data_IF_338525305388
#
_entry.id   IF_338525305388
#
_cell.length_a   1.000
_cell.length_b   1.000
_cell.length_c   1.000
_cell.angle_alpha   90.00
_cell.angle_beta   90.00
_cell.angle_gamma   90.00
#
_symmetry.space_group_name_H-M   'P 1'
#
loop_
_entity.id
_entity.type
_entity.pdbx_description
1 polymer ?
#
# COMPACT_ATOMS: atom_id res chain seq x y z
N UNK A 1 -78.03 25.05 -44.29
CA UNK A 1 -78.49 26.53 -43.70
C UNK A 1 -77.25 27.80 -43.51
N UNK A 2 -76.87 28.64 -44.25
CA UNK A 2 -75.71 28.96 -44.35
C UNK A 2 -75.54 30.18 -42.81
N UNK A 3 -74.17 30.00 -42.40
CA UNK A 3 -73.93 30.98 -40.79
C UNK A 3 -72.29 31.48 -41.55
N UNK A 4 -72.40 32.55 -41.60
CA UNK A 4 -71.65 34.12 -41.81
C UNK A 4 -70.30 33.75 -40.96
N UNK A 5 -68.93 33.87 -41.08
CA UNK A 5 -67.81 33.91 -40.97
C UNK A 5 -67.24 35.64 -40.78
N UNK A 6 -67.36 35.88 -39.80
CA UNK A 6 -66.84 37.51 -39.34
C UNK A 6 -65.40 37.58 -38.58
N UNK A 7 -64.34 38.04 -39.38
CA UNK A 7 -62.99 38.63 -39.29
C UNK A 7 -62.89 39.41 -38.34
N UNK A 8 -62.34 39.95 -37.24
CA UNK A 8 -62.26 41.13 -36.52
C UNK A 8 -60.55 41.44 -36.82
N UNK A 9 -59.55 42.36 -37.17
CA UNK A 9 -58.07 42.22 -37.09
C UNK A 9 -57.67 43.21 -36.03
N UNK A 10 -56.63 42.43 -35.71
CA UNK A 10 -55.58 43.53 -34.84
C UNK A 10 -54.91 43.26 -33.08
N UNK A 11 -54.53 42.23 -33.24
CA UNK A 11 -53.86 42.68 -31.62
C UNK A 11 -52.25 42.50 -32.44
N UNK A 12 -51.28 43.72 -31.87
CA UNK A 12 -49.91 44.11 -32.38
C UNK A 12 -48.76 42.68 -31.81
N UNK A 13 -47.75 41.61 -32.24
CA UNK A 13 -47.25 41.37 -31.73
C UNK A 13 -45.92 42.13 -31.81
N UNK A 14 -45.74 42.29 -30.08
CA UNK A 14 -44.30 42.37 -29.76
C UNK A 14 -43.64 42.03 -29.32
N UNK A 15 -42.58 41.88 -30.37
CA UNK A 15 -41.61 40.94 -30.37
C UNK A 15 -40.20 41.20 -29.31
N UNK A 16 -40.75 40.20 -27.86
CA UNK A 16 -39.48 40.42 -27.35
C UNK A 16 -38.33 40.04 -27.70
N UNK A 17 -37.23 40.82 -27.72
CA UNK A 17 -35.82 40.26 -28.08
C UNK A 17 -35.44 39.61 -26.75
N UNK A 18 -35.35 37.99 -26.43
CA UNK A 18 -34.72 38.08 -25.48
C UNK A 18 -33.45 37.52 -25.67
N UNK A 19 -32.43 38.57 -25.41
CA UNK A 19 -30.87 38.32 -25.51
C UNK A 19 -30.76 37.12 -24.22
N UNK A 20 -30.24 36.30 -24.64
CA UNK A 20 -29.67 34.89 -23.67
C UNK A 20 -28.55 34.94 -23.86
N UNK A 21 -28.34 35.37 -22.27
CA UNK A 21 -26.82 35.75 -22.08
C UNK A 21 -26.22 34.35 -21.90
N UNK A 22 -25.22 33.63 -22.55
CA UNK A 22 -24.59 33.02 -22.54
C UNK A 22 -23.50 33.04 -21.42
N UNK A 23 -23.48 32.49 -20.13
CA UNK A 23 -22.74 32.13 -19.73
C UNK A 23 -21.36 31.53 -20.00
N UNK A 24 -20.96 31.68 -20.28
CA UNK A 24 -19.17 30.61 -20.40
C UNK A 24 -18.84 30.50 -19.05
N UNK A 25 -19.28 29.36 -18.88
CA UNK A 25 -18.42 28.98 -17.55
C UNK A 25 -16.90 28.69 -17.94
N UNK A 26 -16.22 29.07 -17.06
CA UNK A 26 -14.69 28.70 -17.62
C UNK A 26 -14.50 27.25 -17.23
N UNK A 27 -14.17 25.96 -18.15
CA UNK A 27 -13.70 24.83 -18.22
C UNK A 27 -12.61 24.95 -17.02
N UNK A 28 -13.21 24.52 -16.42
CA UNK A 28 -12.09 24.44 -14.92
C UNK A 28 -11.51 22.90 -15.58
N UNK A 29 -10.36 22.83 -15.93
CA UNK A 29 -9.53 21.67 -15.97
C UNK A 29 -8.95 20.94 -14.71
N UNK A 30 -9.26 19.98 -14.41
CA UNK A 30 -8.88 19.37 -13.44
C UNK A 30 -7.93 18.64 -13.59
N UNK A 31 -6.75 18.50 -13.25
CA UNK A 31 -6.02 17.21 -13.16
C UNK A 31 -5.63 16.40 -12.41
N UNK A 32 -5.05 14.95 -13.35
CA UNK A 32 -5.16 13.84 -12.36
C UNK A 32 -3.33 13.27 -12.47
N UNK A 33 -3.30 12.02 -11.64
CA UNK A 33 -2.31 11.40 -11.96
C UNK A 33 -2.48 10.43 -10.88
N UNK A 34 -1.69 8.98 -11.28
CA UNK A 34 -2.30 7.90 -10.26
C UNK A 34 -0.70 7.44 -9.88
N UNK A 35 -1.12 7.24 -8.61
CA UNK A 35 0.17 6.28 -7.93
C UNK A 35 0.01 4.81 -7.30
N UNK A 36 0.97 4.55 -7.88
CA UNK A 36 0.79 2.50 -7.79
C UNK A 36 1.76 2.27 -7.15
N UNK A 37 1.74 1.10 -5.84
CA UNK A 37 2.82 0.15 -5.32
C UNK A 37 2.46 -0.73 -5.19
N UNK A 38 3.13 -1.85 -4.55
CA UNK A 38 2.80 -2.97 -4.14
C UNK A 38 3.26 -3.56 -2.67
N UNK A 39 2.55 -4.35 -1.96
CA UNK A 39 3.71 -5.28 -1.40
C UNK A 39 3.48 -6.82 -1.64
N UNK A 40 4.57 -7.15 -1.74
CA UNK A 40 5.00 -8.92 -2.41
C UNK A 40 5.51 -9.32 -0.73
N UNK A 41 4.88 -10.22 -0.22
CA UNK A 41 5.32 -10.84 1.14
C UNK A 41 6.67 -11.55 0.89
N UNK A 42 7.52 -10.25 1.82
CA UNK A 42 9.32 -11.34 1.73
C UNK A 42 10.11 -10.03 1.48
N UNK A 43 9.59 -9.17 1.09
CA UNK A 43 10.49 -7.54 0.98
C UNK A 43 11.15 -7.32 1.96
N UNK A 44 10.93 -6.14 1.90
CA UNK A 44 11.11 -4.95 3.07
C UNK A 44 10.23 -4.75 4.44
N UNK A 45 9.01 -5.23 4.04
CA UNK A 45 7.78 -4.59 4.78
C UNK A 45 7.17 -3.94 4.65
N UNK A 46 7.40 -3.07 3.08
CA UNK A 46 6.91 -1.89 2.74
C UNK A 46 6.40 -2.03 1.64
N UNK A 47 5.44 -1.19 1.45
CA UNK A 47 4.94 -1.48 -0.18
C UNK A 47 6.48 -0.60 -1.12
N UNK A 48 6.20 -1.45 -2.35
CA UNK A 48 7.60 -1.10 -3.21
C UNK A 48 6.74 -0.07 -4.63
N UNK A 49 7.29 1.10 -4.62
CA UNK A 49 6.50 1.52 -5.40
C UNK A 49 6.89 1.37 -7.01
N UNK A 50 5.32 1.21 -7.95
CA UNK A 50 5.34 0.57 -9.18
C UNK A 50 4.75 1.46 -10.34
N UNK A 51 5.20 3.33 -9.80
CA UNK A 51 4.68 4.00 -10.42
C UNK A 51 5.62 4.43 -11.45
N UNK A 52 5.48 4.39 -12.64
CA UNK A 52 6.48 4.69 -13.80
C UNK A 52 7.07 5.67 -13.19
N UNK A 53 8.72 5.77 -13.67
CA UNK A 53 9.31 7.07 -13.45
C UNK A 53 9.28 8.26 -14.21
N UNK A 54 8.94 9.34 -14.09
CA UNK A 54 8.26 10.48 -15.19
C UNK A 54 9.64 11.71 -14.19
N UNK A 55 9.85 12.29 -15.90
CA UNK A 55 9.68 13.74 -15.54
C UNK A 55 11.60 13.64 -15.75
N UNK A 56 12.57 14.73 -14.22
CA UNK A 56 14.19 14.48 -13.98
C UNK A 56 14.91 12.97 -13.42
N UNK A 57 13.53 12.03 -12.74
CA UNK A 57 14.73 10.65 -12.72
C UNK A 57 14.48 9.99 -14.21
N UNK A 58 13.21 9.83 -15.01
CA UNK A 58 13.43 9.37 -16.22
C UNK A 58 14.45 9.78 -17.09
N UNK A 59 15.08 11.27 -16.93
CA UNK A 59 15.81 11.78 -18.44
C UNK A 59 17.09 11.28 -17.13
N UNK A 60 17.12 11.57 -16.44
CA UNK A 60 18.53 11.71 -15.74
C UNK A 60 18.70 10.88 -14.77
N UNK A 61 18.92 9.53 -14.76
CA UNK A 61 18.47 8.51 -13.49
C UNK A 61 19.96 8.72 -11.96
N UNK A 62 20.88 8.85 -12.59
CA UNK A 62 21.97 9.39 -11.96
C UNK A 62 21.99 10.75 -10.71
N UNK A 63 20.89 11.64 -11.27
CA UNK A 63 20.86 12.48 -10.62
C UNK A 63 19.62 12.45 -9.55
N UNK A 64 19.00 11.50 -9.35
CA UNK A 64 17.75 11.37 -8.16
C UNK A 64 18.76 9.96 -6.99
N UNK A 65 19.21 9.47 -7.32
CA UNK A 65 19.50 8.55 -6.31
C UNK A 65 18.80 7.51 -5.46
N UNK A 66 18.57 7.25 -4.83
CA UNK A 66 17.78 6.17 -4.10
C UNK A 66 16.00 7.08 -4.44
N UNK A 67 15.29 7.91 -5.23
CA UNK A 67 13.98 8.52 -5.30
C UNK A 67 13.50 8.44 -6.46
N UNK A 68 12.29 8.02 -6.33
CA UNK A 68 11.75 8.13 -8.11
C UNK A 68 10.85 9.70 -8.32
N UNK A 69 10.81 10.19 -9.58
CA UNK A 69 9.95 11.28 -9.83
C UNK A 69 8.61 10.59 -10.07
N UNK A 70 7.48 10.85 -10.43
CA UNK A 70 6.68 11.06 -11.39
C UNK A 70 6.19 12.60 -11.50
N UNK A 71 5.47 12.63 -13.17
CA UNK A 71 5.21 13.49 -13.91
C UNK A 71 3.67 13.97 -13.41
N UNK A 72 3.79 15.36 -12.61
CA UNK A 72 2.64 15.76 -12.57
C UNK A 72 1.83 16.92 -14.07
N UNK A 73 0.62 16.73 -14.53
CA UNK A 73 0.39 17.80 -15.70
C UNK A 73 0.24 19.15 -15.29
N UNK A 74 1.61 19.65 -14.52
CA UNK A 74 1.20 21.02 -14.19
C UNK A 74 2.54 22.01 -15.08
N UNK A 75 1.70 22.30 -15.90
CA UNK A 75 2.62 23.97 -16.61
C UNK A 75 1.93 25.05 -16.38
N UNK A 76 2.93 25.91 -16.41
CA UNK A 76 2.61 27.51 -16.19
C UNK A 76 3.60 28.17 -16.40
N UNK A 77 3.15 29.76 -16.36
CA UNK A 77 4.46 30.98 -17.11
C UNK A 77 4.38 31.67 -15.57
N UNK A 78 5.92 31.82 -15.06
CA UNK A 78 5.81 32.63 -13.88
C UNK A 78 6.78 33.69 -14.34
N UNK A 79 6.75 34.71 -14.07
CA UNK A 79 6.81 36.51 -14.32
C UNK A 79 7.70 36.38 -12.66
N UNK A 80 9.18 36.88 -13.09
CA UNK A 80 10.10 36.44 -12.05
C UNK A 80 10.69 37.98 -12.08
N UNK A 81 11.22 38.32 -10.86
CA UNK A 81 11.80 39.63 -10.37
C UNK A 81 13.01 39.24 -9.76
N UNK A 82 14.32 39.75 -9.87
CA UNK A 82 15.28 39.07 -9.22
C UNK A 82 16.02 40.31 -8.01
N UNK A 83 15.76 39.53 -6.62
CA UNK A 83 16.09 40.22 -5.52
C UNK A 83 14.84 41.09 -5.22
N UNK A 84 13.88 40.47 -5.20
CA UNK A 84 12.21 41.15 -4.79
C UNK A 84 12.00 41.59 -3.77
N UNK A 85 11.24 41.90 -2.79
CA UNK A 85 11.05 42.54 -1.62
C UNK A 85 10.24 40.82 -1.09
N UNK A 86 9.71 40.95 -2.07
CA UNK A 86 8.50 39.82 -1.41
C UNK A 86 9.27 38.36 -2.33
N UNK A 87 9.57 37.38 -1.61
CA UNK A 87 10.11 36.21 -2.23
C UNK A 87 9.01 35.35 -3.20
N UNK A 88 7.77 35.54 -3.26
CA UNK A 88 6.83 35.19 -4.23
C UNK A 88 6.53 35.86 -5.81
N UNK A 89 7.71 36.72 -5.22
CA UNK A 89 7.93 37.74 -6.98
C UNK A 89 9.87 36.87 -8.09
N UNK A 90 9.79 36.19 -6.49
CA UNK A 90 11.28 35.66 -7.06
C UNK A 90 10.26 34.26 -7.98
N UNK A 91 11.79 33.04 -8.07
CA UNK A 91 11.01 31.76 -9.05
C UNK A 91 10.94 30.65 -7.19
N UNK A 92 9.19 30.65 -7.32
CA UNK A 92 9.25 29.90 -5.94
C UNK A 92 8.04 29.16 -5.96
N UNK A 93 8.18 28.47 -5.15
CA UNK A 93 7.57 26.92 -4.96
C UNK A 93 7.14 26.63 -3.27
N UNK A 94 6.21 26.13 -3.06
CA UNK A 94 6.02 25.51 -1.90
C UNK A 94 5.11 24.57 -2.31
N UNK A 95 5.29 23.08 -1.86
CA UNK A 95 4.76 21.74 -1.80
C UNK A 95 3.48 21.81 -0.94
N UNK A 96 2.71 20.98 -1.46
CA UNK A 96 1.94 20.38 0.05
C UNK A 96 1.97 19.73 1.18
N UNK A 97 1.33 20.13 2.59
CA UNK A 97 1.53 19.87 3.57
C UNK A 97 1.55 18.06 3.44
N UNK A 98 1.73 17.42 4.70
CA UNK A 98 1.19 15.97 5.12
C UNK A 98 0.07 15.93 4.71
N UNK A 99 -0.61 14.55 3.77
CA UNK A 99 -2.22 14.36 3.95
C UNK A 99 -2.43 12.50 4.42
N UNK A 100 -3.22 12.71 5.53
CA UNK A 100 -3.74 11.39 5.73
C UNK A 100 -4.89 11.11 5.21
N UNK A 101 -4.91 9.85 3.78
CA UNK A 101 -6.17 9.77 3.05
C UNK A 101 -6.87 8.03 3.37
N UNK A 102 -7.91 8.04 3.28
CA UNK A 102 -8.44 6.89 3.43
C UNK A 102 -7.94 5.96 2.55
N UNK A 103 -7.46 4.67 2.14
CA UNK A 103 -8.00 3.81 0.96
C UNK A 103 -8.75 2.55 1.48
N UNK A 104 -9.22 2.30 0.69
CA UNK A 104 -10.59 1.19 0.90
C UNK A 104 -10.33 0.10 -0.29
N UNK A 105 -10.42 -1.46 0.23
CA UNK A 105 -10.32 -2.17 -0.13
C UNK A 105 -11.48 -2.57 -1.06
N UNK A 106 -11.09 -3.05 -2.21
CA UNK A 106 -11.84 -2.92 -3.40
C UNK A 106 -13.23 -4.05 -3.15
N UNK A 107 -12.67 -5.33 -2.88
CA UNK A 107 -14.39 -6.48 -2.37
C UNK A 107 -14.28 -6.23 -0.94
N UNK A 108 -13.92 -5.89 -0.15
CA UNK A 108 -14.39 -5.65 1.66
C UNK A 108 -15.01 -4.34 1.43
N UNK A 109 -14.47 -3.05 1.07
CA UNK A 109 -14.52 -2.11 1.78
C UNK A 109 -14.11 -1.47 2.93
N UNK A 110 -12.88 -2.40 3.46
CA UNK A 110 -12.59 -1.79 4.34
C UNK A 110 -11.15 -1.18 4.47
N UNK A 111 -11.14 0.04 4.94
CA UNK A 111 -10.45 0.96 5.23
C UNK A 111 -9.26 1.02 5.86
N UNK A 112 -7.98 1.53 5.56
CA UNK A 112 -6.53 1.67 6.32
C UNK A 112 -6.15 3.22 5.88
N UNK A 113 -5.73 3.69 6.57
CA UNK A 113 -4.93 5.60 6.73
C UNK A 113 -4.02 5.28 6.23
N UNK A 114 -3.53 5.70 5.28
CA UNK A 114 -2.22 6.02 4.52
C UNK A 114 -1.67 7.77 4.77
N UNK A 115 -0.39 7.63 4.93
CA UNK A 115 0.13 9.29 5.19
C UNK A 115 1.15 9.25 3.65
N UNK A 116 0.73 10.94 3.47
CA UNK A 116 1.02 10.93 2.34
C UNK A 116 2.14 12.44 2.42
N UNK A 117 3.28 12.13 1.64
CA UNK A 117 4.31 13.34 1.77
C UNK A 117 4.59 13.54 -0.08
N UNK A 118 5.18 14.63 -0.27
CA UNK A 118 5.77 15.39 -1.11
C UNK A 118 7.00 15.88 -0.71
N UNK A 119 8.41 14.91 -1.11
CA UNK A 119 9.77 14.70 -0.90
C UNK A 119 10.68 15.71 -1.59
N UNK A 120 10.01 15.99 -2.62
CA UNK A 120 10.90 16.34 -3.65
C UNK A 120 10.54 17.24 -5.04
N UNK A 121 10.53 18.38 -5.20
CA UNK A 121 9.70 18.81 -6.80
C UNK A 121 11.22 18.97 -8.00
N UNK A 122 11.04 19.01 -9.11
CA UNK A 122 11.65 19.34 -10.59
C UNK A 122 11.01 19.99 -11.36
N UNK A 123 11.08 20.94 -12.30
CA UNK A 123 10.99 21.36 -13.01
C UNK A 123 11.91 21.45 -14.35
N UNK A 124 11.74 21.84 -15.52
CA UNK A 124 12.30 22.20 -16.94
C UNK A 124 11.66 23.45 -17.05
N UNK A 125 12.34 24.79 -16.46
CA UNK A 125 12.31 25.42 -16.91
C UNK A 125 12.71 26.62 -17.99
N UNK A 126 12.21 26.92 -18.81
CA UNK A 126 12.65 28.10 -20.15
C UNK A 126 12.61 29.46 -19.89
N UNK A 127 13.52 30.23 -20.46
CA UNK A 127 13.43 32.01 -20.53
C UNK A 127 13.15 32.03 -21.91
N UNK A 128 12.91 33.04 -22.31
CA UNK A 128 13.31 33.60 -23.74
C UNK A 128 14.48 34.04 -23.99
N UNK A 129 15.13 34.44 -23.09
CA UNK A 129 16.51 35.41 -22.76
C UNK A 129 17.68 35.07 -22.58
N UNK A 130 19.02 35.27 -22.64
CA UNK A 130 20.06 34.59 -22.52
C UNK A 130 20.06 33.62 -20.96
N UNK A 131 20.73 32.69 -21.10
CA UNK A 131 20.73 31.44 -19.74
C UNK A 131 21.30 32.39 -18.47
N UNK A 132 22.47 32.89 -18.86
CA UNK A 132 23.11 34.41 -17.71
C UNK A 132 22.27 34.25 -17.13
N UNK A 133 20.55 35.17 -17.23
CA UNK A 133 19.59 35.68 -16.78
C UNK A 133 18.77 35.00 -16.02
N UNK A 134 18.22 33.14 -16.02
CA UNK A 134 17.79 32.05 -15.98
C UNK A 134 17.68 32.69 -14.54
N UNK A 135 16.53 32.67 -13.77
CA UNK A 135 16.12 32.83 -12.38
C UNK A 135 17.15 31.17 -11.60
N UNK A 136 17.34 30.36 -12.08
CA UNK A 136 17.53 28.98 -11.61
C UNK A 136 19.23 28.44 -12.10
N UNK A 137 19.52 29.16 -12.85
CA UNK A 137 20.87 29.05 -13.64
C UNK A 137 22.02 29.70 -12.71
N UNK A 138 22.82 28.89 -11.60
CA UNK A 138 23.79 28.84 -10.89
C UNK A 138 23.46 29.63 -9.50
N UNK A 139 22.19 29.48 -8.98
CA UNK A 139 20.68 30.05 -8.77
C UNK A 139 21.36 30.17 -7.08
N UNK A 140 21.36 31.09 -6.19
CA UNK A 140 21.21 31.02 -4.83
C UNK A 140 19.96 30.34 -4.16
N UNK A 141 19.45 29.19 -3.90
CA UNK A 141 18.21 28.32 -3.39
C UNK A 141 18.19 28.96 -1.63
N UNK A 142 17.24 29.26 -1.48
CA UNK A 142 16.89 29.94 -0.36
C UNK A 142 15.81 29.23 0.41
N UNK A 143 15.01 29.20 1.48
CA UNK A 143 14.25 28.80 2.14
C UNK A 143 13.70 27.23 2.83
N UNK A 144 13.21 26.34 2.60
CA UNK A 144 12.58 24.96 3.10
C UNK A 144 13.34 23.74 2.29
N UNK A 145 14.13 24.43 1.13
CA UNK A 145 14.62 22.93 0.20
C UNK A 145 16.21 23.31 0.27
N UNK A 146 16.84 22.02 -0.37
CA UNK A 146 18.10 21.65 -0.46
C UNK A 146 18.24 21.66 -1.90
N UNK A 147 19.65 21.56 -2.55
CA UNK A 147 19.72 21.65 -3.95
C UNK A 147 20.30 20.11 -4.47
N UNK A 148 19.47 18.94 -5.29
CA UNK A 148 20.11 17.82 -5.13
C UNK A 148 20.84 18.21 -6.52
N UNK A 149 20.16 18.43 -7.57
CA UNK A 149 20.69 18.64 -8.74
C UNK A 149 20.32 19.99 -9.82
N UNK A 150 21.12 20.07 -10.82
CA UNK A 150 20.85 21.35 -11.73
C UNK A 150 21.49 21.06 -13.42
N UNK A 151 20.99 21.11 -13.79
CA UNK A 151 21.53 20.64 -15.95
C UNK A 151 20.71 21.66 -16.43
N UNK A 152 21.59 22.57 -17.09
CA UNK A 152 21.78 23.77 -17.52
C UNK A 152 21.76 23.64 -19.11
N UNK A 153 20.93 24.32 -20.21
CA UNK A 153 21.03 24.31 -21.94
C UNK A 153 20.88 25.37 -22.00
N UNK A 154 22.10 25.92 -23.17
CA UNK A 154 22.35 27.21 -23.41
C UNK A 154 21.31 27.48 -24.48
N UNK A 155 20.79 26.54 -25.16
CA UNK A 155 20.03 26.67 -26.39
C UNK A 155 19.48 25.41 -27.08
N UNK A 156 17.32 25.89 -26.37
CA UNK A 156 16.63 26.93 -26.14
C UNK A 156 17.66 27.09 -24.47
N UNK A 157 17.40 28.30 -23.64
CA UNK A 157 17.87 28.64 -22.87
C UNK A 157 17.09 27.86 -21.55
N UNK A 158 17.41 26.66 -21.21
CA UNK A 158 16.91 25.81 -20.15
C UNK A 158 17.30 25.45 -18.92
N UNK A 159 17.09 25.85 -17.62
CA UNK A 159 16.98 24.50 -16.29
C UNK A 159 16.46 23.96 -15.97
N UNK A 160 16.85 22.59 -15.60
CA UNK A 160 16.38 21.42 -15.16
C UNK A 160 17.17 21.58 -13.64
N UNK A 161 15.99 21.10 -12.82
CA UNK A 161 16.23 21.13 -11.26
C UNK A 161 15.81 19.95 -10.69
N UNK A 162 16.55 19.52 -9.36
CA UNK A 162 16.11 18.78 -8.90
C UNK A 162 16.27 19.25 -7.35
N UNK A 163 15.01 19.68 -6.36
CA UNK A 163 15.07 20.28 -5.10
C UNK A 163 14.48 19.22 -4.42
N UNK A 164 15.52 18.48 -3.30
CA UNK A 164 14.74 18.75 -1.81
C UNK A 164 13.83 18.94 -0.72
N UNK A 165 12.68 18.44 -0.44
CA UNK A 165 11.84 19.42 0.55
C UNK A 165 12.63 18.81 2.22
N UNK A 166 13.43 19.95 2.69
CA UNK A 166 14.00 19.50 4.06
C UNK A 166 13.01 19.09 5.21
N UNK A 167 11.57 20.02 5.37
CA UNK A 167 10.72 19.14 6.17
C UNK A 167 9.19 18.66 5.37
N UNK A 168 9.33 17.68 4.61
CA UNK A 168 8.50 16.80 3.64
C UNK A 168 6.55 17.28 4.63
N UNK A 169 6.78 17.01 6.21
CA UNK A 169 5.42 16.99 6.51
C UNK A 169 5.12 18.30 6.98
N UNK A 170 5.82 19.27 6.70
CA UNK A 170 5.37 20.57 7.19
C UNK A 170 6.41 21.78 6.52
N UNK A 171 5.83 21.52 4.94
CA UNK A 171 7.08 22.15 3.58
C UNK A 171 6.84 23.60 3.93
N UNK A 172 8.11 24.12 4.08
CA UNK A 172 8.11 25.94 4.09
C UNK A 172 8.49 26.15 2.52
N UNK A 173 8.37 27.32 2.14
CA UNK A 173 8.41 27.46 0.66
C UNK A 173 10.15 27.58 0.57
N UNK A 174 10.71 27.37 -1.37
CA UNK A 174 11.81 27.67 -1.54
C UNK A 174 11.20 28.79 -2.39
N UNK A 175 12.68 29.61 -3.34
CA UNK A 175 13.06 30.27 -3.94
C UNK A 175 14.32 30.42 -4.37
N UNK A 176 14.37 30.70 -5.52
CA UNK A 176 15.66 31.14 -6.29
C UNK A 176 15.59 31.90 -7.06
N UNK A 177 16.78 32.80 -6.86
CA UNK A 177 17.30 33.85 -8.12
C UNK A 177 18.60 33.60 -8.75
N UNK A 178 18.78 33.70 -10.20
CA UNK A 178 19.95 33.52 -10.26
C UNK A 178 21.03 34.44 -10.44
N UNK A 179 22.40 34.33 -10.30
CA UNK A 179 23.98 34.57 -9.56
C UNK A 179 23.66 36.10 -10.48
N UNK A 180 24.16 36.10 -11.68
CA UNK A 180 24.10 36.93 -12.46
C UNK A 180 23.48 37.54 -13.31
N UNK A 181 21.71 38.10 -13.02
CA UNK A 181 21.09 38.68 -13.44
C UNK A 181 21.47 39.90 -12.55
N UNK A 182 21.27 40.82 -12.78
CA UNK A 182 21.03 42.65 -11.71
C UNK A 182 20.02 42.41 -11.29
N UNK A 183 19.66 42.77 -10.19
CA UNK A 183 18.59 43.33 -8.83
C UNK A 183 17.41 43.90 -10.01
N UNK A 184 16.14 43.82 -9.74
CA UNK A 184 15.41 43.98 -10.70
C UNK A 184 15.24 43.73 -12.16
N UNK A 185 15.46 42.65 -12.62
CA UNK A 185 15.67 42.16 -13.66
C UNK A 185 14.68 41.30 -13.75
N UNK A 186 13.38 41.43 -14.75
CA UNK A 186 12.14 40.82 -14.84
C UNK A 186 12.74 39.43 -15.88
N UNK A 187 12.30 38.46 -15.69
CA UNK A 187 12.25 37.76 -16.95
C UNK A 187 10.95 36.79 -16.62
N UNK A 188 10.43 36.16 -17.77
CA UNK A 188 9.27 35.44 -17.88
C UNK A 188 9.58 34.31 -17.91
N UNK A 189 9.55 32.90 -16.95
CA UNK A 189 10.32 31.90 -16.84
C UNK A 189 9.23 30.60 -17.70
N UNK A 190 8.96 30.08 -18.49
CA UNK A 190 7.84 29.25 -18.78
C UNK A 190 8.44 27.50 -18.21
N UNK A 191 7.36 27.36 -17.68
CA UNK A 191 7.66 25.89 -16.76
C UNK A 191 7.03 25.11 -17.94
N UNK A 192 7.58 23.89 -18.41
CA UNK A 192 7.46 22.98 -19.56
C UNK A 192 6.98 21.51 -18.77
N UNK A 193 7.70 21.32 -17.49
CA UNK A 193 7.20 19.78 -16.87
C UNK A 193 7.39 19.95 -15.81
N UNK A 194 6.83 19.23 -14.81
CA UNK A 194 6.82 19.54 -13.38
C UNK A 194 6.59 18.06 -13.14
N UNK A 195 7.69 17.34 -11.93
CA UNK A 195 7.93 16.29 -11.74
C UNK A 195 8.11 16.04 -9.88
N UNK A 196 7.93 14.82 -9.18
CA UNK A 196 7.85 15.57 -7.85
C UNK A 196 8.18 13.92 -7.56
N UNK A 197 8.89 13.85 -6.18
CA UNK A 197 9.10 12.48 -5.64
C UNK A 197 7.97 12.41 -4.15
N UNK A 198 7.93 11.43 -3.81
CA UNK A 198 6.72 11.39 -2.44
C UNK A 198 7.33 10.22 -1.67
N UNK A 199 6.48 10.45 -0.68
CA UNK A 199 6.58 8.55 0.19
C UNK A 199 5.37 8.62 0.57
N UNK A 200 4.98 7.00 0.57
CA UNK A 200 3.86 6.58 0.98
C UNK A 200 3.96 5.86 2.31
N UNK A 201 3.37 6.25 3.77
CA UNK A 201 3.19 5.43 4.58
C UNK A 201 2.03 4.79 5.26
N UNK A 202 1.56 3.64 5.20
CA UNK A 202 0.53 2.80 5.18
C UNK A 202 0.84 1.58 6.24
N UNK A 203 0.80 1.84 7.52
CA UNK A 203 0.89 1.04 8.38
C UNK A 203 -0.19 -0.54 8.77
N UNK A 204 0.65 -1.42 9.29
CA UNK A 204 1.99 -2.11 8.33
C UNK A 204 1.02 -2.99 7.35
N UNK A 205 2.02 -3.34 5.80
CA UNK A 205 0.85 -3.74 5.08
C UNK A 205 0.58 -4.80 5.05
N UNK A 206 1.10 -5.65 5.82
CA UNK A 206 1.49 -7.14 6.07
C UNK A 206 0.16 -7.65 6.92
N UNK A 207 -0.73 -6.42 8.04
CA UNK A 207 -1.88 -6.54 8.16
C UNK A 207 -3.05 -6.34 7.46
N UNK A 208 -3.06 -5.73 6.25
CA UNK A 208 -3.78 -5.72 4.92
C UNK A 208 -4.29 -6.80 4.72
N UNK A 209 -5.67 -7.13 4.51
CA UNK A 209 -6.07 -8.54 3.45
C UNK A 209 -5.58 -8.35 1.81
N UNK A 210 -5.18 -9.16 1.31
CA UNK A 210 -5.02 -9.28 -0.03
C UNK A 210 -5.55 -9.02 -1.02
N UNK A 211 -5.79 -7.69 -1.91
CA UNK A 211 -6.13 -7.30 -3.09
C UNK A 211 -5.92 -5.92 -3.35
N UNK A 212 -6.19 -5.13 -4.24
CA UNK A 212 -6.52 -3.47 -4.76
C UNK A 212 -7.29 -2.57 -3.64
N UNK A 213 -5.99 -1.93 -3.18
CA UNK A 213 -6.88 -0.67 -2.31
C UNK A 213 -6.67 0.69 -3.18
N UNK A 214 -7.88 1.36 -2.80
CA UNK A 214 -8.22 2.68 -4.06
C UNK A 214 -8.13 3.75 -2.67
N UNK A 215 -7.90 4.76 -2.92
CA UNK A 215 -8.12 6.21 -1.85
C UNK A 215 -7.79 7.31 -3.26
N UNK A 216 -8.05 8.89 -3.07
CA UNK A 216 -8.05 9.59 -3.82
C UNK A 216 -7.61 11.11 -2.92
N UNK A 217 -6.84 12.12 -3.20
CA UNK A 217 -6.81 13.24 -2.49
C UNK A 217 -6.38 14.38 -3.72
N UNK A 218 -7.55 15.43 -3.36
CA UNK A 218 -7.24 16.55 -4.03
C UNK A 218 -6.56 17.82 -3.58
N UNK A 219 -5.39 18.46 -4.48
CA UNK A 219 -4.79 19.68 -3.79
C UNK A 219 -5.01 20.75 -5.15
N UNK A 220 -5.26 22.15 -4.83
CA UNK A 220 -5.35 23.12 -5.12
C UNK A 220 -3.97 23.19 -5.76
N UNK A 221 -3.56 24.05 -7.15
CA UNK A 221 -2.83 24.83 -7.76
C UNK A 221 -2.95 26.31 -7.77
N UNK A 222 -1.96 26.92 -7.47
CA UNK A 222 -1.87 28.45 -7.71
C UNK A 222 -1.41 29.35 -7.10
N UNK A 223 -1.59 29.96 -7.09
CA UNK A 223 -1.05 31.58 -6.09
C UNK A 223 -2.24 31.40 -4.76
N UNK A 224 -1.12 30.82 -3.54
CA UNK A 224 -1.64 30.71 -2.15
C UNK A 224 -2.20 29.18 -2.29
N UNK A 225 -2.33 28.53 -2.89
CA UNK A 225 -2.96 26.99 -2.86
C UNK A 225 -2.09 26.28 -2.38
N UNK A 226 -2.19 24.69 -2.14
CA UNK A 226 -1.68 23.32 -2.24
C UNK A 226 -0.20 23.46 -2.33
N UNK A 227 -0.25 23.14 -3.99
CA UNK A 227 0.96 23.39 -4.64
C UNK A 227 0.97 25.35 -5.62
N UNK A 228 2.20 25.85 -4.27
CA UNK A 228 1.86 27.53 -5.08
C UNK A 228 3.29 27.63 -5.24
N UNK A 229 3.33 28.22 -6.47
CA UNK A 229 4.48 29.31 -7.08
C UNK A 229 4.22 29.93 -7.19
N UNK A 230 3.93 30.93 -5.82
CA UNK A 230 4.26 32.65 -5.87
C UNK A 230 3.01 33.48 -6.66
N UNK A 231 3.59 34.86 -6.51
CA UNK A 231 2.72 35.70 -7.22
C UNK A 231 3.05 35.48 -8.72
N UNK A 232 2.58 36.44 -9.39
CA UNK A 232 2.50 36.75 -11.11
C UNK A 232 2.73 35.37 -11.95
N UNK A 233 1.38 34.40 -11.56
CA UNK A 233 1.32 33.10 -12.26
C UNK A 233 0.21 32.89 -13.16
N UNK A 234 0.58 32.77 -14.40
CA UNK A 234 -0.08 32.75 -15.85
C UNK A 234 -0.27 31.44 -16.52
N UNK A 235 -0.86 31.38 -17.35
CA UNK A 235 -0.80 30.03 -18.70
C UNK A 235 -1.21 28.63 -17.20
N UNK A 236 -1.72 29.03 -16.17
CA UNK A 236 -2.01 27.51 -15.47
C UNK A 236 -2.58 26.28 -16.10
N UNK A 237 -2.01 25.11 -16.66
CA UNK A 237 -2.92 24.49 -17.09
C UNK A 237 -3.87 23.30 -16.24
N UNK A 238 -4.30 23.86 -14.69
CA UNK A 238 -5.21 23.88 -13.83
C UNK A 238 -5.03 23.92 -12.58
N UNK A 239 -6.41 24.45 -11.99
CA UNK A 239 -6.34 24.69 -10.90
C UNK A 239 -6.76 23.91 -9.75
N UNK A 240 -6.88 22.48 -9.93
CA UNK A 240 -6.97 21.05 -8.94
C UNK A 240 -5.91 20.41 -9.69
N UNK A 241 -5.35 18.78 -8.92
CA UNK A 241 -4.79 17.98 -9.37
C UNK A 241 -5.54 17.09 -8.26
N UNK A 242 -6.21 15.78 -9.11
CA UNK A 242 -6.45 14.62 -8.11
C UNK A 242 -5.39 13.37 -8.06
N UNK A 243 -4.79 13.21 -7.41
CA UNK A 243 -3.99 12.16 -6.97
C UNK A 243 -4.76 11.04 -6.60
N UNK A 244 -4.58 9.76 -7.48
CA UNK A 244 -5.39 8.89 -7.15
C UNK A 244 -4.13 7.48 -6.55
N UNK A 245 -4.74 7.01 -5.95
CA UNK A 245 -3.95 5.44 -4.89
C UNK A 245 -3.97 4.82 -5.62
N UNK A 246 -3.46 3.67 -5.94
CA UNK A 246 -3.38 2.00 -6.43
C UNK A 246 -2.59 1.40 -5.65
N UNK A 247 -3.13 0.51 -4.63
CA UNK A 247 -2.02 -0.15 -3.96
C UNK A 247 -2.29 -1.39 -3.98
N UNK A 248 -1.51 -2.68 -4.27
CA UNK A 248 -1.61 -3.99 -4.78
C UNK A 248 -0.88 -4.86 -3.29
N UNK A 249 -1.94 -5.42 -2.53
CA UNK A 249 -1.06 -6.34 -1.40
C UNK A 249 -1.13 -7.54 -1.80
N UNK A 250 -0.58 -8.15 -1.76
CA UNK A 250 0.56 -10.09 -2.00
C UNK A 250 0.51 -10.38 -1.11
N UNK A 251 -0.05 -11.81 -0.52
CA UNK A 251 1.10 -12.00 0.56
C UNK A 251 1.43 -13.62 0.00
N UNK A 252 2.68 -13.67 0.47
CA UNK A 252 3.41 -14.96 0.51
C UNK A 252 2.98 -16.29 1.85
N UNK A 253 2.33 -17.25 1.30
CA UNK A 253 2.52 -17.87 2.35
C UNK A 253 3.07 -19.40 1.42
N UNK A 254 3.41 -20.00 2.39
CA UNK A 254 4.59 -21.42 2.19
C UNK A 254 4.76 -22.34 3.18
N UNK A 255 4.05 -23.43 2.80
CA UNK A 255 4.02 -24.49 4.11
C UNK A 255 5.10 -25.55 3.90
N UNK A 256 5.73 -26.43 4.34
CA UNK A 256 6.85 -27.30 4.00
C UNK A 256 7.04 -27.90 5.24
N UNK A 257 6.97 -29.28 5.02
CA UNK A 257 6.80 -30.67 5.93
C UNK A 257 8.67 -31.34 5.19
N UNK A 258 9.51 -31.61 6.37
CA UNK A 258 10.12 -32.85 5.72
C UNK A 258 9.87 -33.89 5.50
N UNK A 259 10.37 -34.74 4.77
CA UNK A 259 10.95 -35.62 4.54
C UNK A 259 10.20 -36.70 5.39
N UNK A 260 8.88 -37.70 5.07
CA UNK A 260 8.65 -38.76 6.04
C UNK A 260 7.63 -37.85 7.10
N UNK A 261 7.42 -36.91 7.15
CA UNK A 261 6.45 -36.22 7.79
C UNK A 261 4.70 -36.71 7.78
N UNK A 262 4.58 -37.26 6.34
CA UNK A 262 3.22 -37.56 6.17
C UNK A 262 2.62 -38.78 7.00
N UNK A 263 3.43 -39.57 8.16
CA UNK A 263 3.31 -40.37 8.97
C UNK A 263 3.61 -39.82 10.52
N UNK A 264 2.73 -39.82 11.38
CA UNK A 264 2.94 -39.61 13.05
C UNK A 264 2.36 -40.69 13.50
N UNK A 265 3.38 -41.77 13.88
CA UNK A 265 3.66 -43.15 14.89
C UNK A 265 3.44 -42.31 16.05
N UNK A 266 2.33 -42.79 17.06
CA UNK A 266 2.53 -42.09 18.41
C UNK A 266 3.10 -43.52 19.18
N UNK A 267 3.90 -42.43 20.45
CA UNK A 267 4.66 -43.40 20.92
C UNK A 267 4.79 -43.04 22.39
N UNK A 268 4.84 -43.57 24.00
CA UNK A 268 5.28 -43.04 24.76
C UNK A 268 6.39 -42.43 24.62
N UNK A 269 6.24 -41.20 25.65
CA UNK A 269 7.39 -40.26 25.99
C UNK A 269 8.70 -41.13 26.10
N UNK A 270 9.81 -40.88 25.30
CA UNK A 270 10.94 -42.08 26.06
C UNK A 270 10.57 -43.31 25.39
N UNK A 271 9.76 -43.64 24.76
CA UNK A 271 9.80 -45.27 23.60
C UNK A 271 9.03 -45.97 25.03
N UNK A 272 8.60 -47.41 24.70
CA UNK A 272 8.07 -48.43 24.79
C UNK A 272 8.82 -49.48 25.72
N UNK A 273 10.30 -49.02 26.23
CA UNK A 273 11.17 -49.59 26.96
C UNK A 273 10.62 -49.83 27.80
N UNK A 274 10.47 -48.58 28.84
CA UNK A 274 10.22 -48.51 29.82
C UNK A 274 9.15 -49.54 30.31
N UNK A 275 8.12 -49.74 29.37
CA UNK A 275 7.11 -50.65 29.94
C UNK A 275 7.34 -51.90 29.63
N UNK A 276 7.42 -52.23 28.63
CA UNK A 276 8.13 -53.62 28.18
C UNK A 276 9.04 -54.65 29.55
N UNK A 277 9.78 -53.41 30.20
CA UNK A 277 10.68 -53.64 31.04
C UNK A 277 9.95 -54.01 32.74
N UNK A 278 8.48 -53.97 32.60
CA UNK A 278 7.76 -54.13 33.58
C UNK A 278 7.35 -52.83 34.45
N UNK A 279 7.70 -51.69 33.89
CA UNK A 279 7.18 -50.28 34.66
C UNK A 279 5.88 -50.06 34.48
N UNK A 280 5.58 -48.96 35.13
CA UNK A 280 4.30 -48.11 34.99
C UNK A 280 3.54 -48.36 33.64
N UNK A 281 2.19 -48.25 33.27
CA UNK A 281 1.84 -48.01 31.95
C UNK A 281 1.83 -46.63 31.33
N UNK A 282 2.12 -46.20 29.85
CA UNK A 282 2.39 -45.24 29.61
C UNK A 282 1.25 -44.20 30.04
N UNK A 283 1.36 -43.04 30.45
CA UNK A 283 0.11 -41.71 30.57
C UNK A 283 -0.22 -41.07 29.06
N UNK A 284 0.21 -41.05 28.48
CA UNK A 284 0.10 -40.92 26.96
C UNK A 284 1.14 -41.02 25.94
N UNK A 285 0.47 -41.56 24.57
CA UNK A 285 1.32 -41.28 22.98
C UNK A 285 0.98 -40.00 22.75
N UNK A 286 2.04 -39.64 22.13
CA UNK A 286 2.62 -38.52 21.43
C UNK A 286 3.28 -38.18 20.25
N UNK A 287 2.75 -37.53 19.44
CA UNK A 287 3.92 -37.61 17.96
C UNK A 287 4.44 -36.00 17.86
N UNK A 288 5.44 -34.98 17.90
CA UNK A 288 5.39 -33.95 17.27
C UNK A 288 6.21 -34.15 15.58
N UNK A 289 5.65 -33.72 14.69
CA UNK A 289 5.67 -33.34 13.48
C UNK A 289 6.40 -31.77 13.26
N UNK A 290 7.35 -31.71 12.60
CA UNK A 290 8.03 -29.89 12.52
C UNK A 290 7.69 -30.19 11.31
N UNK A 291 7.29 -28.40 10.85
CA UNK A 291 6.94 -28.11 9.55
C UNK A 291 8.46 -26.89 9.56
N UNK A 292 8.25 -26.39 8.44
CA UNK A 292 8.59 -24.70 8.14
C UNK A 292 7.67 -23.95 7.72
N UNK A 293 7.45 -22.74 7.90
CA UNK A 293 6.32 -21.73 7.53
C UNK A 293 7.33 -20.34 6.91
N UNK A 294 6.54 -19.97 5.86
CA UNK A 294 6.68 -18.47 5.67
C UNK A 294 5.32 -18.37 5.36
N UNK A 295 4.79 -16.95 6.08
CA UNK A 295 3.85 -16.28 6.12
C UNK A 295 4.07 -14.90 6.60
N UNK A 296 3.35 -13.68 5.31
CA UNK A 296 3.24 -12.38 5.78
C UNK A 296 2.20 -11.58 5.82
N UNK A 297 0.93 -12.35 5.51
CA UNK A 297 -0.26 -12.54 5.70
C UNK A 297 -1.11 -13.07 6.91
N UNK A 298 -2.51 -12.93 7.11
CA UNK A 298 -3.64 -13.55 7.75
C UNK A 298 -3.14 -14.90 7.25
N UNK A 299 -4.07 -15.78 7.76
CA UNK A 299 -4.30 -17.39 7.30
C UNK A 299 -5.23 -17.77 8.30
N UNK A 300 -5.90 -19.03 8.00
CA UNK A 300 -6.68 -19.35 8.87
C UNK A 300 -6.41 -21.34 8.89
N UNK A 301 -6.65 -22.12 9.95
CA UNK A 301 -6.20 -23.42 10.03
C UNK A 301 -7.60 -23.71 10.71
N UNK A 302 -7.80 -25.06 9.98
CA UNK A 302 -8.83 -26.15 10.78
C UNK A 302 -8.06 -27.66 10.35
N UNK A 303 -8.85 -28.63 11.18
CA UNK A 303 -8.89 -30.03 10.49
C UNK A 303 -9.83 -30.42 10.25
N UNK A 304 -9.59 -31.63 9.15
CA UNK A 304 -10.24 -32.91 9.18
C UNK A 304 -10.16 -33.87 9.22
N UNK A 305 -10.59 -34.90 9.70
CA UNK A 305 -10.90 -35.96 9.76
C UNK A 305 -11.19 -37.43 9.87
N UNK A 306 -10.85 -38.44 9.26
CA UNK A 306 -11.43 -39.78 8.59
C UNK A 306 -12.38 -40.15 9.98
N UNK A 307 -11.94 -40.16 11.22
CA UNK A 307 -12.89 -40.55 12.49
C UNK A 307 -12.97 -39.79 13.16
N UNK A 308 -14.38 -39.59 13.83
CA UNK A 308 -14.69 -38.94 15.16
C UNK A 308 -15.16 -39.90 16.34
N UNK A 309 -14.50 -39.38 17.77
CA UNK A 309 -15.45 -39.77 18.33
C UNK A 309 -16.00 -38.82 19.26
N UNK A 310 -17.00 -38.63 19.15
CA UNK A 310 -17.67 -37.11 19.33
C UNK A 310 -17.12 -36.26 18.26
N UNK A 311 -16.95 -34.98 18.52
CA UNK A 311 -16.30 -34.00 18.49
C UNK A 311 -14.72 -33.89 18.04
N UNK A 312 -13.80 -34.99 18.55
CA UNK A 312 -12.72 -35.23 18.56
C UNK A 312 -12.16 -36.10 17.37
N UNK A 313 -11.25 -35.87 16.86
CA UNK A 313 -10.60 -36.82 15.98
C UNK A 313 -10.06 -38.06 16.37
N UNK A 314 -10.66 -38.98 15.62
CA UNK A 314 -10.51 -40.56 16.22
C UNK A 314 -9.20 -41.40 15.60
N UNK A 315 -8.57 -42.07 15.91
CA UNK A 315 -8.21 -43.54 15.81
C UNK A 315 -8.84 -44.29 15.80
N UNK A 316 -8.89 -45.16 14.72
CA UNK A 316 -9.48 -47.05 14.79
C UNK A 316 -8.76 -48.01 14.42
N UNK A 317 -9.25 -49.13 15.18
CA UNK A 317 -8.48 -50.27 15.03
C UNK A 317 -9.62 -51.07 14.02
N UNK A 318 -9.12 -52.61 13.88
CA UNK A 318 -10.17 -53.82 13.13
C UNK A 318 -11.51 -53.75 13.19
N UNK A 319 -11.59 -53.58 14.70
CA UNK A 319 -12.80 -54.39 15.69
C UNK A 319 -13.93 -52.78 16.07
N UNK A 320 -13.35 -51.79 15.16
CA UNK A 320 -14.23 -50.18 15.17
C UNK A 320 -13.89 -49.81 16.00
N UNK A 321 -13.03 -50.24 17.67
CA UNK A 321 -13.13 -49.84 18.34
C UNK A 321 -12.52 -48.17 17.99
N UNK A 322 -12.76 -47.05 18.66
CA UNK A 322 -12.00 -45.81 18.44
C UNK A 322 -11.51 -45.01 19.47
N UNK A 323 -10.45 -44.32 19.39
CA UNK A 323 -9.60 -43.57 20.31
C UNK A 323 -9.24 -42.03 19.98
N UNK A 324 -9.75 -41.08 20.51
CA UNK A 324 -9.71 -39.86 20.57
C UNK A 324 -8.06 -39.27 20.73
N UNK A 325 -7.69 -39.03 19.12
CA UNK A 325 -6.52 -37.74 18.97
C UNK A 325 -6.50 -36.79 19.33
N UNK A 326 -6.42 -35.71 20.24
CA UNK A 326 -5.66 -34.51 20.37
C UNK A 326 -5.09 -34.05 19.11
N UNK A 327 -5.45 -32.77 18.33
CA UNK A 327 -4.55 -32.31 17.58
C UNK A 327 -4.49 -30.94 17.37
N UNK A 328 -2.65 -30.66 17.74
CA UNK A 328 -2.56 -29.01 18.10
C UNK A 328 -1.36 -28.75 17.78
N UNK A 329 -1.32 -27.16 17.45
CA UNK A 329 -0.19 -26.37 16.58
C UNK A 329 0.42 -25.17 17.48
N UNK A 330 1.91 -25.60 17.16
CA UNK A 330 2.59 -24.45 17.64
C UNK A 330 3.15 -23.76 16.29
N UNK A 331 3.04 -22.07 16.50
CA UNK A 331 3.77 -21.49 15.36
C UNK A 331 4.83 -20.88 16.34
N UNK A 332 5.72 -20.24 15.31
CA UNK A 332 7.17 -19.49 15.77
C UNK A 332 6.40 -18.04 16.21
N UNK A 333 7.37 -17.30 16.92
CA UNK A 333 7.36 -15.63 17.05
C UNK A 333 6.68 -14.84 15.66
N UNK A 334 6.13 -14.33 15.52
CA UNK A 334 5.56 -13.15 15.03
C UNK A 334 3.74 -13.60 13.75
N UNK A 335 3.62 -15.01 14.44
CA UNK A 335 2.36 -15.30 13.90
C UNK A 335 2.05 -15.27 15.56
N UNK A 336 0.56 -14.84 15.41
CA UNK A 336 -0.42 -14.72 16.70
C UNK A 336 -1.56 -15.40 15.83
N UNK A 337 -2.55 -15.61 17.33
CA UNK A 337 -4.03 -16.18 17.50
C UNK A 337 -4.91 -15.22 18.60
N UNK A 338 -5.45 -14.61 17.98
CA UNK A 338 -6.21 -13.17 18.66
C UNK A 338 -5.42 -12.34 20.15
N UNK A 339 -3.80 -12.42 19.27
CA UNK A 339 -3.12 -11.41 19.85
C UNK A 339 -1.98 -12.09 20.92
N UNK A 340 -2.45 -13.19 20.99
CA UNK A 340 -1.47 -14.20 21.81
C UNK A 340 -0.55 -15.11 20.68
N UNK A 341 0.67 -15.65 21.72
CA UNK A 341 1.42 -16.15 21.17
C UNK A 341 0.92 -17.87 20.78
N UNK A 342 1.44 -18.64 19.71
CA UNK A 342 0.86 -19.75 19.67
C UNK A 342 1.52 -20.89 20.26
N UNK A 343 0.93 -21.77 20.96
CA UNK A 343 1.96 -22.72 21.63
C UNK A 343 0.53 -24.09 21.95
N UNK A 344 0.97 -25.21 21.52
CA UNK A 344 0.14 -26.57 21.57
C UNK A 344 -1.42 -25.72 21.76
N UNK A 345 -1.79 -25.00 20.36
CA UNK A 345 -3.32 -24.32 20.64
C UNK A 345 -4.12 -25.68 19.85
N UNK A 346 -4.96 -25.99 20.58
CA UNK A 346 -5.90 -27.57 19.87
C UNK A 346 -6.68 -26.92 18.16
N UNK A 347 -6.37 -27.75 17.44
CA UNK A 347 -7.24 -27.59 16.08
C UNK A 347 -8.53 -27.92 16.11
N UNK A 348 -9.60 -26.72 15.17
CA UNK A 348 -11.19 -26.92 15.79
C UNK A 348 -11.22 -28.09 14.05
N UNK A 349 -12.28 -28.90 14.40
CA UNK A 349 -12.73 -29.40 13.42
C UNK A 349 -13.48 -28.54 12.45
N UNK A 350 -13.21 -28.82 10.97
CA UNK A 350 -13.96 -28.34 10.15
C UNK A 350 -14.06 -26.58 9.88
N UNK A 351 -13.66 -26.53 8.38
CA UNK A 351 -13.84 -24.92 8.02
C UNK A 351 -14.74 -23.78 8.73
N UNK A 352 -15.80 -24.40 9.50
CA UNK A 352 -16.82 -22.94 10.06
C UNK A 352 -15.90 -22.84 11.35
N UNK A 353 -15.49 -23.38 12.26
CA UNK A 353 -14.33 -22.96 13.13
C UNK A 353 -13.38 -22.49 13.02
N UNK A 354 -12.78 -22.33 12.04
CA UNK A 354 -11.34 -22.02 11.45
C UNK A 354 -10.74 -21.07 12.51
N UNK A 355 -9.72 -21.45 12.81
CA UNK A 355 -8.74 -20.30 13.36
C UNK A 355 -7.91 -19.27 12.75
N UNK A 356 -8.26 -17.68 13.11
CA UNK A 356 -7.83 -17.13 12.28
C UNK A 356 -5.91 -16.82 13.10
N UNK A 357 -5.25 -16.97 12.30
CA UNK A 357 -3.87 -16.05 12.27
C UNK A 357 -2.91 -15.03 12.03
N UNK A 358 -2.58 -14.28 12.78
CA UNK A 358 -2.30 -13.05 11.99
C UNK A 358 -0.72 -12.67 12.25
N UNK A 359 -0.46 -12.11 10.93
CA UNK A 359 1.13 -12.11 10.90
C UNK A 359 1.49 -10.56 11.55
N UNK A 360 1.97 -10.66 12.98
CA UNK A 360 2.36 -9.37 13.68
C UNK A 360 3.83 -9.34 12.87
N UNK A 361 4.40 -9.86 12.49
CA UNK A 361 5.55 -9.76 11.33
C UNK A 361 5.55 -10.70 10.49
N UNK A 362 6.92 -9.83 9.31
CA UNK A 362 6.83 -10.66 8.42
C UNK A 362 7.53 -12.43 8.55
N UNK A 363 6.77 -13.30 8.65
CA UNK A 363 7.46 -14.45 9.05
C UNK A 363 8.29 -15.99 7.80
N UNK A 364 9.57 -15.41 8.09
CA UNK A 364 10.44 -16.05 6.56
C UNK A 364 10.74 -17.50 6.99
N UNK A 365 10.99 -18.36 6.63
CA UNK A 365 11.46 -20.00 6.83
C UNK A 365 11.42 -20.49 8.72
N UNK A 366 10.61 -20.23 9.06
CA UNK A 366 10.22 -20.42 10.59
C UNK A 366 10.15 -21.70 10.80
N UNK A 367 10.47 -22.12 11.71
CA UNK A 367 9.52 -23.87 12.39
C UNK A 367 8.85 -23.64 13.40
N UNK A 368 7.66 -24.52 12.84
CA UNK A 368 6.80 -24.66 13.77
C UNK A 368 6.49 -26.27 13.94
N UNK A 369 5.56 -26.04 14.71
CA UNK A 369 5.02 -28.06 15.44
C UNK A 369 3.51 -28.33 15.05
N UNK A 370 3.32 -29.70 14.40
CA UNK A 370 1.70 -30.50 14.19
C UNK A 370 2.14 -31.07 15.90
N UNK A 371 1.11 -31.06 16.90
CA UNK A 371 1.46 -32.23 17.85
C UNK A 371 0.26 -33.10 17.97
N UNK A 372 0.84 -34.19 18.11
CA UNK A 372 -0.69 -35.77 18.12
C UNK A 372 -0.45 -36.47 19.22
N UNK A 373 -1.72 -36.37 20.45
CA UNK A 373 -1.35 -37.17 21.31
C UNK A 373 -2.75 -37.75 22.08
N UNK A 374 -3.10 -38.95 22.35
CA UNK A 374 -3.32 -39.70 22.77
C UNK A 374 -3.50 -39.10 24.59
N UNK A 375 -4.69 -38.71 25.32
CA UNK A 375 -4.46 -38.64 26.35
C UNK A 375 -4.30 -39.79 27.28
N UNK A 376 -4.03 -40.00 28.61
CA UNK A 376 -4.14 -41.04 29.50
C UNK A 376 -5.36 -41.61 29.42
N UNK A 377 -6.77 -41.24 29.85
CA UNK A 377 -7.91 -41.47 29.69
C UNK A 377 -8.51 -42.26 28.60
N UNK A 378 -8.33 -42.27 27.53
CA UNK A 378 -8.74 -42.61 26.29
C UNK A 378 -7.09 -43.66 25.75
N UNK A 379 -6.57 -43.71 26.74
CA UNK A 379 -5.47 -45.30 26.32
C UNK A 379 -5.97 -46.58 27.13
N UNK A 380 -6.86 -46.31 28.15
CA UNK A 380 -6.89 -47.37 29.12
C UNK A 380 -7.73 -48.32 27.98
N UNK A 381 -8.82 -47.63 26.98
CA UNK A 381 -9.49 -48.50 25.80
C UNK A 381 -8.41 -49.27 25.23
N UNK A 382 -7.13 -48.32 24.64
CA UNK A 382 -6.71 -49.19 23.91
C UNK A 382 -6.04 -50.28 24.66
N UNK A 383 -5.65 -50.27 25.43
CA UNK A 383 -4.92 -51.68 26.41
C UNK A 383 -5.28 -52.79 26.39
N UNK A 384 -6.82 -52.79 26.08
CA UNK A 384 -7.54 -53.88 25.96
C UNK A 384 -7.93 -54.57 25.25
N UNK A 385 -7.04 -54.35 23.71
CA UNK A 385 -7.21 -54.52 22.65
C UNK A 385 -5.54 -54.71 22.03
N UNK A 386 -4.48 -55.45 23.08
CA UNK A 386 -3.43 -55.99 22.84
C UNK A 386 -2.90 -56.44 20.93
N UNK A 387 -1.92 -55.93 20.47
CA UNK A 387 -1.40 -56.64 19.62
C UNK A 387 -2.22 -55.79 18.46
N UNK A 388 -3.33 -54.98 18.36
CA UNK A 388 -4.19 -54.33 17.69
C UNK A 388 -3.33 -52.92 16.76
N UNK A 389 -3.68 -52.84 15.89
CA UNK A 389 -3.07 -51.01 15.41
C UNK A 389 -4.20 -50.32 15.12
N UNK A 390 -3.88 -49.26 15.62
CA UNK A 390 -5.24 -48.29 15.71
C UNK A 390 -4.66 -47.08 14.51
N UNK A 391 -5.27 -47.01 13.66
CA UNK A 391 -4.91 -46.06 12.24
C UNK A 391 -6.21 -44.61 12.02
N UNK A 392 -5.50 -43.64 11.15
CA UNK A 392 -7.10 -42.71 10.97
C UNK A 392 -6.25 -41.62 10.17
N UNK A 393 -6.89 -40.54 9.34
CA UNK A 393 -6.26 -40.08 8.89
C UNK A 393 -6.79 -38.52 9.51
N UNK A 394 -5.67 -37.72 9.37
CA UNK A 394 -5.97 -36.16 9.80
C UNK A 394 -5.53 -35.34 8.96
N UNK A 395 -5.99 -34.44 8.25
CA UNK A 395 -5.95 -33.43 7.10
C UNK A 395 -6.18 -31.90 7.82
N UNK A 396 -5.09 -31.38 8.13
CA UNK A 396 -4.89 -30.37 8.64
C UNK A 396 -4.65 -29.17 7.65
N UNK A 397 -5.65 -28.49 6.93
CA UNK A 397 -5.72 -27.12 6.06
C UNK A 397 -5.31 -25.43 6.75
N UNK A 398 -4.44 -25.69 6.26
CA UNK A 398 -4.40 -24.17 5.91
C UNK A 398 -4.67 -23.47 4.53
N UNK A 399 -5.86 -22.14 5.07
CA UNK A 399 -6.55 -21.58 4.18
C UNK A 399 -5.79 -20.25 4.14
N UNK A 400 -4.50 -19.70 3.26
CA UNK A 400 -4.34 -18.50 3.31
C UNK A 400 -5.37 -17.79 2.05
N UNK A 401 -6.08 -16.71 2.51
CA UNK A 401 -7.24 -15.87 1.38
C UNK A 401 -5.59 -15.41 0.83
N UNK A 402 -4.96 -15.54 -0.46
CA UNK A 402 -4.07 -14.90 -1.43
C UNK A 402 -4.69 -14.31 -2.26
#
# INVERSE_FOLDING_TARGET
MRGVLTLQPGSRLRTVLGVALLLVAPVVSALDVTISAEYRGGGTGRFDNTTPPGGQCSNWPYTCRNRTTVTLPITYEKKTTKGAADPRDEFYVRLPTRREIDVYHDATGESRRLTFDWTAISQRVQIPNDLFYHPLYQANLQGGCSQVATLSQFRPPIVNYLFDVTQPSAPSPCWANGRNAPNGRVEIASVLDTSVAYAIDINPPFRMPSGIWRGSVTYSIGPGGDFDFGNDVTALSGDSLTVNFVLDVQHAFIFEFPPGSDRAVLEPPGGWQGWLAGGKPPQRLARDLPFRVWSTGPFKVYKLCEHYADTRCAIRNHTADQVPVEVAMSLPAGIEHAGAPVQRLALPSGRLAALQFDAAMATLNRPGQLHFQVAQDDMDGMLRYPGTTYTGQVTVVFDAEL
#
